data_IF_145057504928
#
_entry.id   IF_145057504928
#
_cell.length_a   1.000
_cell.length_b   1.000
_cell.length_c   1.000
_cell.angle_alpha   90.00
_cell.angle_beta   90.00
_cell.angle_gamma   90.00
#
_symmetry.space_group_name_H-M   'P 1'
#
loop_
_entity.id
_entity.type
_entity.pdbx_description
1 polymer ?
#
# COMPACT_ATOMS: atom_id res chain seq x y z
N UNK A 1 3.25 3.20 2.18
CA UNK A 1 2.31 3.98 2.59
C UNK A 1 1.33 4.17 1.30
N UNK A 2 0.11 3.91 1.44
CA UNK A 2 -0.51 4.00 0.06
C UNK A 2 -1.94 5.06 0.07
N UNK A 3 -1.66 6.65 -0.15
CA UNK A 3 -2.63 7.33 0.15
C UNK A 3 -3.15 7.49 -0.89
N UNK A 4 -4.15 8.70 -0.93
CA UNK A 4 -5.28 9.27 -1.96
C UNK A 4 -4.47 10.21 -3.13
N UNK A 5 -3.15 10.93 -2.66
CA UNK A 5 -2.53 11.71 -3.49
C UNK A 5 -1.39 11.20 -4.03
N UNK A 6 -0.89 10.49 -2.94
CA UNK A 6 1.33 9.95 -3.11
C UNK A 6 1.11 9.04 -2.25
N UNK A 7 2.38 7.91 -2.87
CA UNK A 7 2.39 6.94 -2.03
C UNK A 7 3.84 6.87 -1.40
N UNK A 8 4.20 6.86 0.41
CA UNK A 8 4.86 6.69 1.12
C UNK A 8 5.88 5.81 0.75
N UNK A 9 7.32 5.33 0.34
CA UNK A 9 8.10 4.23 0.72
C UNK A 9 9.03 4.61 2.00
N UNK A 10 8.65 3.92 2.81
CA UNK A 10 9.85 3.33 4.19
C UNK A 10 10.82 2.15 4.23
N UNK A 11 11.94 2.36 4.39
CA UNK A 11 12.54 0.96 4.29
C UNK A 11 13.23 0.97 6.09
N UNK A 12 12.78 0.08 6.51
CA UNK A 12 12.90 -0.45 7.80
C UNK A 12 14.40 -1.93 8.03
N UNK A 13 15.42 -1.38 8.89
CA UNK A 13 16.03 -2.54 9.09
C UNK A 13 15.92 -2.55 10.71
N UNK A 14 15.80 -3.92 11.43
CA UNK A 14 16.03 -4.13 12.79
C UNK A 14 14.95 -3.19 13.64
N UNK A 15 14.17 -2.05 13.08
CA UNK A 15 12.82 -1.91 13.42
C UNK A 15 13.39 -0.12 13.38
N UNK A 16 14.68 0.33 12.63
CA UNK A 16 15.57 1.49 12.50
C UNK A 16 14.78 1.75 10.97
N UNK A 17 14.27 3.18 10.84
CA UNK A 17 14.41 3.40 9.52
C UNK A 17 15.59 3.86 8.76
N UNK A 18 15.80 3.79 7.55
CA UNK A 18 17.51 3.43 6.98
C UNK A 18 17.04 4.46 5.78
N UNK A 19 15.88 4.20 4.78
CA UNK A 19 15.23 5.18 3.75
C UNK A 19 14.18 5.81 3.90
N UNK A 20 13.76 6.67 3.17
CA UNK A 20 12.13 6.97 2.95
C UNK A 20 12.44 7.91 1.50
N UNK A 21 11.33 7.58 0.95
CA UNK A 21 10.94 8.51 -0.33
C UNK A 21 9.12 7.97 -0.69
N UNK A 22 8.84 9.29 -1.40
CA UNK A 22 7.74 9.50 -2.10
C UNK A 22 7.78 9.73 -3.10
N UNK A 23 6.46 9.10 -3.56
CA UNK A 23 6.01 8.69 -5.53
C UNK A 23 4.53 10.09 -5.16
N UNK A 24 4.42 10.58 -6.35
CA UNK A 24 3.17 11.51 -6.43
C UNK A 24 2.20 10.55 -7.30
N UNK A 25 1.91 9.73 -6.95
CA UNK A 25 0.91 8.45 -7.43
C UNK A 25 -0.04 8.00 -5.98
N UNK A 26 -1.65 8.07 -6.03
CA UNK A 26 -1.75 7.62 -5.40
C UNK A 26 -3.63 6.97 -5.42
N UNK A 27 -4.23 6.53 -4.59
CA UNK A 27 -5.87 6.05 -4.91
C UNK A 27 -6.54 7.22 -6.10
N UNK A 28 -6.15 8.48 -5.99
CA UNK A 28 -7.17 9.60 -6.47
C UNK A 28 -6.84 9.39 -8.28
N UNK A 29 -5.73 8.81 -8.25
CA UNK A 29 -5.46 8.18 -10.00
C UNK A 29 -5.99 7.08 -11.19
N UNK A 30 -6.08 6.13 -9.89
CA UNK A 30 -6.92 5.52 -9.86
C UNK A 30 -8.53 5.54 -10.10
N UNK A 31 -8.74 6.59 -9.25
CA UNK A 31 -10.32 6.45 -9.41
C UNK A 31 -10.36 7.96 -10.85
N UNK A 32 -9.77 8.76 -11.18
CA UNK A 32 -9.54 8.95 -12.68
C UNK A 32 -9.35 8.48 -13.92
N UNK A 33 -8.58 7.51 -13.79
CA UNK A 33 -8.83 6.58 -14.74
C UNK A 33 -9.92 5.76 -14.97
N UNK A 34 -10.41 5.30 -14.05
CA UNK A 34 -11.82 4.62 -13.52
C UNK A 34 -12.89 5.64 -14.53
N UNK A 35 -12.97 6.79 -13.87
CA UNK A 35 -14.14 7.91 -14.29
C UNK A 35 -13.73 8.33 -16.22
N UNK A 36 -12.72 8.31 -16.44
CA UNK A 36 -12.21 8.44 -17.77
C UNK A 36 -12.35 7.37 -18.56
N UNK A 37 -12.04 5.99 -17.98
CA UNK A 37 -12.27 4.68 -19.30
C UNK A 37 -13.80 4.39 -19.12
N UNK A 38 -14.65 4.69 -17.84
CA UNK A 38 -16.23 4.00 -18.01
C UNK A 38 -16.73 5.28 -18.42
N UNK A 39 -16.49 6.96 -18.73
CA UNK A 39 -17.29 7.79 -18.60
C UNK A 39 -18.33 8.33 -17.57
N UNK A 40 -18.16 8.06 -15.85
CA UNK A 40 -19.10 7.79 -14.96
C UNK A 40 -18.36 9.27 -13.80
N UNK A 41 -18.94 9.88 -12.85
CA UNK A 41 -18.44 10.27 -12.22
C UNK A 41 -17.32 9.95 -11.40
N UNK A 42 -16.78 10.67 -10.46
CA UNK A 42 -15.83 10.38 -9.29
C UNK A 42 -16.02 9.57 -8.52
N UNK A 43 -17.21 10.06 -7.62
CA UNK A 43 -17.65 8.83 -7.14
C UNK A 43 -18.45 7.29 -7.21
N UNK A 44 -18.43 7.27 -8.51
CA UNK A 44 -18.84 6.31 -9.12
C UNK A 44 -17.70 5.51 -9.72
N UNK A 45 -16.57 5.99 -9.85
CA UNK A 45 -15.29 5.30 -9.92
C UNK A 45 -14.43 4.88 -8.73
N UNK A 46 -14.87 5.74 -7.68
CA UNK A 46 -14.42 5.50 -6.29
C UNK A 46 -15.32 4.37 -5.95
N UNK A 47 -16.52 3.90 -6.27
CA UNK A 47 -17.35 3.09 -5.56
C UNK A 47 -16.75 1.25 -6.35
N UNK A 48 -16.53 1.76 -7.53
CA UNK A 48 -15.98 0.95 -8.76
C UNK A 48 -14.62 0.26 -8.23
N UNK A 49 -13.42 1.47 -7.80
CA UNK A 49 -12.49 1.24 -7.32
C UNK A 49 -12.51 0.09 -5.53
N UNK A 50 -13.18 0.73 -4.87
CA UNK A 50 -13.87 -0.28 -3.63
C UNK A 50 -14.08 -1.63 -3.60
N UNK A 51 -14.76 -1.43 -4.94
CA UNK A 51 -15.96 -3.17 -5.00
C UNK A 51 -15.42 -4.07 -5.69
N UNK A 52 -14.58 -3.59 -6.89
CA UNK A 52 -14.56 -4.08 -8.03
C UNK A 52 -12.70 -4.47 -7.68
N UNK A 53 -11.94 -3.37 -7.74
CA UNK A 53 -10.50 -3.42 -7.75
C UNK A 53 -10.25 -3.94 -8.76
N UNK A 54 -9.41 -4.79 -8.45
CA UNK A 54 -8.35 -5.51 -9.56
C UNK A 54 -9.16 -7.13 -9.69
N UNK A 55 -9.95 -7.32 -9.50
CA UNK A 55 -10.86 -8.50 -10.08
C UNK A 55 -11.15 -8.74 -11.32
N UNK A 56 -10.62 -9.97 -12.13
CA UNK A 56 -10.87 -10.34 -13.26
C UNK A 56 -12.35 -11.30 -13.64
N UNK A 57 -12.86 -11.46 -12.63
CA UNK A 57 -14.05 -11.83 -12.50
C UNK A 57 -15.36 -11.10 -12.89
N UNK A 58 -15.42 -9.61 -11.92
CA UNK A 58 -16.10 -8.92 -11.99
C UNK A 58 -16.25 -7.91 -13.58
N UNK A 59 -17.33 -8.02 -13.78
CA UNK A 59 -17.73 -6.93 -15.22
C UNK A 59 -16.91 -7.37 -16.21
N UNK A 60 -16.28 -8.46 -16.50
CA UNK A 60 -15.58 -9.35 -17.81
C UNK A 60 -14.47 -8.78 -17.83
N UNK A 61 -13.48 -8.76 -16.03
CA UNK A 61 -12.52 -7.59 -16.15
C UNK A 61 -12.34 -6.22 -16.75
N UNK A 62 -13.32 -6.01 -17.24
CA UNK A 62 -12.96 -4.27 -17.76
C UNK A 62 -12.41 -3.14 -16.77
N UNK A 63 -12.75 -3.45 -15.75
CA UNK A 63 -12.66 -2.60 -14.41
C UNK A 63 -10.96 -3.00 -14.31
N UNK A 64 -10.44 -4.19 -14.08
CA UNK A 64 -9.00 -4.70 -13.66
C UNK A 64 -8.05 -4.04 -15.20
N UNK A 65 -8.93 -4.24 -16.46
CA UNK A 65 -8.05 -3.74 -17.91
C UNK A 65 -7.81 -2.02 -17.75
N UNK A 66 -8.90 -1.48 -17.35
CA UNK A 66 -8.98 0.34 -16.80
C UNK A 66 -7.32 0.67 -15.91
N UNK A 67 -7.65 -0.75 -14.92
CA UNK A 67 -6.74 0.03 -13.73
C UNK A 67 -5.61 -0.95 -13.80
N UNK A 68 -5.05 -1.32 -14.80
CA UNK A 68 -4.09 -2.00 -15.05
C UNK A 68 -3.03 -1.40 -15.48
N UNK A 69 -3.11 -0.10 -16.37
CA UNK A 69 -1.71 0.18 -16.66
C UNK A 69 -1.61 1.40 -15.27
N UNK A 70 -2.06 1.56 -14.83
CA UNK A 70 -1.88 2.80 -13.57
C UNK A 70 -1.46 2.00 -12.53
N UNK A 71 -1.65 0.99 -11.94
CA UNK A 71 -0.91 0.14 -11.41
C UNK A 71 0.05 -0.52 -11.82
N UNK A 72 0.28 -0.81 -12.94
CA UNK A 72 1.60 -0.96 -13.56
C UNK A 72 2.87 -0.17 -13.04
N UNK A 73 2.57 1.38 -13.66
CA UNK A 73 3.38 2.62 -13.21
C UNK A 73 3.70 2.34 -11.73
N UNK A 74 2.74 2.01 -10.93
CA UNK A 74 2.93 2.17 -9.08
C UNK A 74 3.85 0.96 -8.71
N UNK A 75 3.73 0.18 -9.67
CA UNK A 75 4.87 -1.55 -9.45
C UNK A 75 5.72 -1.42 -10.10
N UNK A 76 6.40 -0.88 -11.11
CA UNK A 76 7.17 -0.11 -12.30
C UNK A 76 8.10 1.32 -11.28
N UNK A 77 7.30 2.23 -10.05
CA UNK A 77 7.97 3.29 -9.44
C UNK A 77 8.38 2.48 -8.39
N UNK A 78 7.48 1.61 -7.67
CA UNK A 78 8.29 0.93 -6.31
C UNK A 78 9.43 -0.09 -6.79
N UNK A 79 9.79 -1.01 -8.00
CA UNK A 79 10.42 -1.89 -8.54
C UNK A 79 11.98 -0.60 -8.38
N UNK A 80 11.75 0.31 -9.33
CA UNK A 80 12.79 1.34 -9.17
C UNK A 80 13.29 1.86 -7.72
N UNK A 81 12.93 2.33 -7.15
CA UNK A 81 13.03 2.40 -5.84
C UNK A 81 13.71 1.54 -4.66
N UNK A 82 12.97 0.48 -5.13
CA UNK A 82 13.46 -0.62 -4.18
C UNK A 82 14.69 -1.26 -4.74
N UNK A 83 15.71 -1.18 -6.35
CA UNK A 83 16.71 -1.22 -6.95
C UNK A 83 17.55 0.02 -6.63
N UNK A 84 17.09 1.28 -6.23
CA UNK A 84 17.76 2.14 -5.90
C UNK A 84 17.90 2.17 -4.77
N UNK A 85 17.44 2.15 -3.39
CA UNK A 85 17.84 1.53 -2.47
C UNK A 85 19.18 -0.02 -2.58
N UNK A 86 18.90 -1.12 -3.00
CA UNK A 86 19.73 -1.73 -3.44
C UNK A 86 21.29 -1.22 -3.56
N UNK A 87 21.23 -0.51 -4.38
CA UNK A 87 22.36 -0.06 -5.26
C UNK A 87 22.91 1.13 -4.48
N UNK A 88 22.44 1.78 -3.41
CA UNK A 88 23.24 2.66 -2.78
C UNK A 88 23.50 2.29 -1.25
N UNK A 89 22.59 1.36 -0.88
CA UNK A 89 22.71 0.68 0.14
C UNK A 89 24.63 -0.20 0.63
N UNK A 90 24.76 -0.72 -0.40
CA UNK A 90 25.46 -1.21 -0.51
C UNK A 90 27.41 0.11 -0.20
N UNK A 91 26.87 1.08 -0.72
CA UNK A 91 28.08 1.84 -0.16
C UNK A 91 28.23 2.21 1.20
N UNK A 92 26.98 2.60 1.96
CA UNK A 92 26.88 3.12 3.13
C UNK A 92 26.87 2.30 4.21
N UNK A 93 26.65 0.84 3.97
CA UNK A 93 26.75 0.12 5.51
C UNK A 93 27.04 -1.21 5.21
N UNK A 94 27.67 -1.54 3.97
CA UNK A 94 28.01 -2.95 3.73
C UNK A 94 26.98 -3.47 3.17
N UNK A 95 26.89 -4.56 2.93
CA UNK A 95 26.69 -5.88 1.63
C UNK A 95 25.06 -5.47 2.01
N UNK A 96 24.07 -5.02 1.56
CA UNK A 96 22.55 -4.83 1.38
C UNK A 96 21.76 -5.73 2.48
N UNK A 97 21.25 -5.19 3.04
CA UNK A 97 20.24 -6.66 3.29
C UNK A 97 18.95 -6.54 2.10
N UNK A 98 18.55 -7.90 1.72
CA UNK A 98 17.61 -8.11 1.29
C UNK A 98 16.37 -7.57 2.00
N UNK A 99 15.35 -6.83 1.04
CA UNK A 99 13.77 -6.02 1.19
C UNK A 99 13.33 -7.93 1.85
N UNK A 100 12.96 -8.47 2.53
CA UNK A 100 12.26 -9.48 2.33
C UNK A 100 10.87 -9.50 1.97
N UNK A 101 10.22 -8.39 2.37
CA UNK A 101 8.77 -8.00 2.74
C UNK A 101 8.41 -6.92 2.41
N UNK A 102 7.49 -6.55 1.78
CA UNK A 102 6.41 -5.13 1.65
C UNK A 102 5.10 -5.42 2.32
N UNK A 103 5.16 -4.43 3.52
CA UNK A 103 4.28 -3.78 4.32
C UNK A 103 3.11 -2.98 3.73
N UNK A 104 1.76 -3.14 3.24
CA UNK A 104 1.34 -2.36 2.37
C UNK A 104 0.27 -1.61 3.61
N UNK A 105 0.41 -0.21 3.87
CA UNK A 105 -0.53 0.63 4.76
C UNK A 105 -1.34 2.05 4.06
N UNK A 106 -2.34 2.82 4.28
CA UNK A 106 -3.06 3.47 3.83
C UNK A 106 -4.11 3.20 3.33
N UNK A 107 -5.31 4.32 3.33
CA UNK A 107 -6.53 3.75 2.45
C UNK A 107 -6.85 3.16 1.50
N UNK A 108 -5.99 3.37 0.51
CA UNK A 108 -5.95 2.93 -1.06
C UNK A 108 -5.09 1.40 -0.99
N UNK A 109 -4.47 0.69 -0.34
CA UNK A 109 -3.61 -0.33 -0.20
C UNK A 109 -4.54 -1.25 -0.30
N UNK A 110 -5.85 -1.19 0.25
CA UNK A 110 -7.10 -1.80 0.13
C UNK A 110 -7.49 -2.03 -0.80
N UNK A 111 -7.02 -1.96 -2.04
CA UNK A 111 -7.35 -2.21 -3.30
C UNK A 111 -7.37 -3.30 -3.56
N UNK A 112 -8.33 -4.49 -3.80
CA UNK A 112 -8.52 -5.97 -3.80
C UNK A 112 -7.75 -6.23 -5.03
N UNK A 113 -6.52 -7.24 -4.58
CA UNK A 113 -5.91 -7.55 -5.46
C UNK A 113 -4.47 -7.34 -5.96
N UNK A 114 -4.45 -6.09 -5.56
CA UNK A 114 -2.99 -5.15 -4.89
C UNK A 114 -2.14 -5.77 -4.74
N UNK A 115 -2.17 -6.46 -3.51
CA UNK A 115 -0.97 -7.33 -2.83
C UNK A 115 -0.51 -8.46 -3.58
N UNK A 116 -1.71 -8.98 -4.20
CA UNK A 116 -1.51 -10.41 -5.50
C UNK A 116 -0.54 -9.80 -6.53
N UNK A 117 -1.06 -8.52 -6.51
CA UNK A 117 -0.50 -7.92 -8.21
C UNK A 117 1.26 -7.51 -8.02
N UNK A 118 1.15 -6.70 -6.68
CA UNK A 118 2.45 -5.95 -6.29
C UNK A 118 3.45 -7.60 -5.94
N UNK A 119 3.44 -8.30 -5.18
CA UNK A 119 3.59 -9.48 -4.53
C UNK A 119 4.71 -10.36 -5.91
N UNK A 120 3.28 -10.26 -7.18
CA UNK A 120 4.00 -10.83 -8.65
C UNK A 120 5.13 -9.91 -9.38
N UNK A 121 4.89 -8.89 -9.59
CA UNK A 121 5.21 -7.70 -10.21
C UNK A 121 6.55 -7.47 -9.70
N UNK A 122 6.75 -7.21 -8.09
CA UNK A 122 8.01 -7.24 -7.73
C UNK A 122 9.41 -8.23 -6.90
N UNK A 123 8.79 -9.51 -7.24
CA UNK A 123 9.33 -10.24 -6.72
C UNK A 123 9.47 -10.65 -5.98
N UNK A 124 8.51 -9.64 -4.85
CA UNK A 124 8.74 -9.58 -2.78
C UNK A 124 7.46 -9.77 -2.63
N UNK A 125 7.30 -10.83 -1.75
CA UNK A 125 6.01 -10.90 -0.48
C UNK A 125 5.56 -9.34 -0.53
N UNK A 126 4.53 -9.03 -0.48
CA UNK A 126 3.57 -7.90 -0.33
C UNK A 126 2.58 -8.61 0.55
N UNK A 127 1.62 -7.71 1.41
CA UNK A 127 0.79 -7.41 2.63
C UNK A 127 0.29 -7.31 3.02
N UNK A 128 -0.92 -7.10 3.57
CA UNK A 128 -1.63 -5.39 4.39
C UNK A 128 -1.32 -5.64 5.81
N UNK A 129 -1.08 -4.63 6.26
CA UNK A 129 -0.45 -4.62 7.40
C UNK A 129 -1.74 -4.43 8.56
N UNK A 130 -1.61 -5.21 9.72
CA UNK A 130 -2.46 -5.30 10.55
C UNK A 130 -2.45 -4.13 11.80
N UNK A 131 -2.54 -2.61 11.50
CA UNK A 131 -1.95 -1.99 12.44
C UNK A 131 -2.57 -1.95 13.75
N UNK A 132 -3.89 -2.32 14.43
CA UNK A 132 -4.34 -2.82 15.72
C UNK A 132 -3.53 -3.85 16.04
N UNK A 133 -2.92 -4.75 15.90
CA UNK A 133 -2.08 -5.82 16.07
C UNK A 133 -0.79 -5.25 16.75
N UNK A 134 -0.60 -4.26 16.58
CA UNK A 134 0.12 -3.81 17.82
C UNK A 134 -0.28 -2.93 18.64
N UNK A 135 -1.15 -2.15 18.47
CA UNK A 135 -2.00 -1.32 19.28
C UNK A 135 -2.66 -2.36 20.55
N UNK A 136 -3.39 -3.69 20.09
CA UNK A 136 -3.50 -4.45 21.52
C UNK A 136 -2.55 -6.15 21.70
N UNK A 137 -1.54 -5.81 22.39
CA UNK A 137 -1.16 -7.03 22.19
C UNK A 137 -1.86 -8.07 23.55
N UNK A 138 -2.35 -9.15 22.33
CA UNK A 138 -2.64 -10.18 23.10
C UNK A 138 -3.93 -9.87 24.31
N UNK A 139 -4.96 -10.70 24.81
CA UNK A 139 -5.55 -11.18 25.61
C UNK A 139 -7.01 -9.90 26.25
N UNK A 140 -6.64 -9.04 26.06
CA UNK A 140 -7.73 -8.07 26.55
C UNK A 140 -8.35 -7.21 25.96
N UNK A 141 -9.72 -7.96 24.71
CA UNK A 141 -10.46 -7.28 24.66
C UNK A 141 -11.42 -6.83 23.84
N UNK A 142 -11.95 -6.30 23.88
CA UNK A 142 -12.76 -5.28 23.17
C UNK A 142 -12.44 -5.82 21.65
N UNK A 143 -13.17 -5.43 21.32
CA UNK A 143 -13.20 -5.68 19.56
C UNK A 143 -12.98 -4.48 18.93
N UNK A 144 -12.12 -4.15 18.34
CA UNK A 144 -11.39 -2.95 17.71
C UNK A 144 -12.99 -2.14 17.30
N UNK A 145 -13.32 -1.30 17.20
CA UNK A 145 -14.17 -0.59 17.10
C UNK A 145 -13.95 -0.10 15.52
N UNK A 146 -13.20 -0.40 14.77
CA UNK A 146 -12.32 -0.35 13.33
C UNK A 146 -12.54 -1.91 13.27
N UNK A 147 -12.68 -2.11 11.40
CA UNK A 147 -12.28 -3.06 11.25
C UNK A 147 -10.88 -3.29 10.52
N UNK A 148 -10.12 -4.51 10.10
CA UNK A 148 -9.20 -3.95 9.84
C UNK A 148 -8.50 -3.36 8.55
N UNK A 149 -9.27 -3.38 7.31
CA UNK A 149 -9.40 -2.84 6.13
C UNK A 149 -9.35 -0.97 6.67
N UNK A 150 -10.09 -0.82 7.26
CA UNK A 150 -10.84 0.67 7.52
C UNK A 150 -9.38 1.01 8.78
N UNK A 151 -8.97 0.35 9.29
CA UNK A 151 -7.90 0.63 10.00
C UNK A 151 -6.56 0.76 9.47
N UNK A 152 -6.26 0.32 7.92
CA UNK A 152 -5.06 0.61 7.20
C UNK A 152 -5.09 1.83 6.82
N UNK A 153 -6.09 3.08 6.99
CA UNK A 153 -5.89 4.24 6.63
C UNK A 153 -5.58 5.13 7.82
N UNK A 154 -6.11 4.61 8.71
CA UNK A 154 -5.44 5.17 10.30
C UNK A 154 -4.05 4.52 10.87
N UNK A 155 -2.96 3.77 9.87
CA UNK A 155 -1.73 3.32 10.54
C UNK A 155 -0.83 4.35 11.24
N UNK A 156 -0.78 4.79 10.39
CA UNK A 156 0.41 6.78 10.83
C UNK A 156 -0.75 7.13 12.42
N UNK A 157 -1.64 7.60 12.35
CA UNK A 157 -2.52 7.95 13.45
C UNK A 157 -2.44 7.00 14.75
N UNK A 158 -2.81 5.69 14.39
CA UNK A 158 -2.12 4.39 15.60
C UNK A 158 -0.68 4.52 15.89
N UNK A 159 0.11 4.71 14.92
CA UNK A 159 1.50 4.64 15.29
C UNK A 159 1.85 5.73 16.12
N UNK A 160 1.45 7.23 15.66
CA UNK A 160 1.59 8.21 16.36
C UNK A 160 1.01 8.17 17.93
N UNK A 161 0.08 7.47 17.99
CA UNK A 161 -0.75 7.30 19.02
C UNK A 161 0.15 6.01 20.54
N UNK A 162 1.03 5.66 19.73
CA UNK A 162 1.66 4.30 20.37
C UNK A 162 2.69 4.65 21.13
N UNK A 163 3.16 6.04 20.29
CA UNK A 163 4.78 6.65 20.22
C UNK A 163 5.08 6.69 21.62
N UNK A 164 3.94 7.67 22.11
CA UNK A 164 3.95 8.15 24.07
C UNK A 164 4.03 6.89 25.15
N UNK A 165 3.38 5.74 24.59
CA UNK A 165 2.45 4.83 25.30
C UNK A 165 4.21 4.08 25.82
N UNK A 166 4.87 3.28 24.57
CA UNK A 166 6.39 2.99 24.61
C UNK A 166 7.17 3.51 25.02
N UNK A 167 7.56 4.59 25.21
CA UNK A 167 8.38 5.55 25.77
C UNK A 167 8.81 5.18 27.31
#
# INVERSE_FOLDING_TARGET
>A
DIGRTRTSLIVCIGGVIVFTTTIELGGQLFEEHLAKAFHVSQEDARLMKMQIGLDRKERDGAVFDALLPIVAVLADELSRVVGHYHRHAEHMHGAPEAIEAVMLVGGDANLFGLETYLSSALQIRCFLADPLSGAYPGHAFTIPPLRKNEALAFATTIGLALRDIRA
#
